data_IF_758863908567
#
_entry.id   IF_758863908567
#
_cell.length_a   1.000
_cell.length_b   1.000
_cell.length_c   1.000
_cell.angle_alpha   90.00
_cell.angle_beta   90.00
_cell.angle_gamma   90.00
#
_symmetry.space_group_name_H-M   'P 1'
#
loop_
_entity.id
_entity.type
_entity.pdbx_description
1 polymer ?
#
# COMPACT_ATOMS: atom_id res chain seq x y z
N UNK A 1 -6.11 1.98 8.31
CA UNK A 1 -5.33 3.06 7.94
C UNK A 1 -6.15 3.97 6.84
N UNK A 2 -7.20 3.66 6.33
CA UNK A 2 -7.98 4.50 4.91
C UNK A 2 -7.53 5.90 5.19
N UNK A 3 -7.78 6.87 6.83
CA UNK A 3 -7.80 8.12 6.86
C UNK A 3 -6.45 8.69 6.93
N UNK A 4 -5.21 7.84 7.09
CA UNK A 4 -4.14 8.61 7.49
C UNK A 4 -3.63 7.67 5.55
N UNK A 5 -3.66 6.92 4.89
CA UNK A 5 -3.85 7.14 3.56
C UNK A 5 -4.57 7.92 2.66
N UNK A 6 -5.57 8.64 3.01
CA UNK A 6 -6.36 9.51 2.50
C UNK A 6 -5.41 10.65 2.54
N UNK A 7 -5.21 10.84 3.57
CA UNK A 7 -4.53 12.41 4.10
C UNK A 7 -2.75 12.04 3.24
N UNK A 8 -2.43 11.14 3.51
CA UNK A 8 -0.97 11.08 3.03
C UNK A 8 -1.07 11.31 1.05
N UNK A 9 -1.84 10.44 0.81
CA UNK A 9 -1.67 9.97 -0.72
C UNK A 9 -2.51 10.87 -1.54
N UNK A 10 -3.86 11.26 -1.56
CA UNK A 10 -4.85 12.08 -1.92
C UNK A 10 -4.58 13.29 -1.66
N UNK A 11 -4.33 14.17 -0.33
CA UNK A 11 -4.21 15.61 0.46
C UNK A 11 -2.76 15.90 0.73
N UNK A 12 -1.86 15.14 0.63
CA UNK A 12 -0.14 15.61 0.64
C UNK A 12 0.04 16.04 1.60
N UNK A 13 -1.11 15.44 3.06
CA UNK A 13 -0.58 15.50 4.01
C UNK A 13 0.19 15.07 4.78
N UNK A 14 1.06 15.38 5.63
CA UNK A 14 1.79 14.00 6.36
C UNK A 14 1.17 13.33 7.87
N UNK A 15 0.78 11.98 7.67
CA UNK A 15 0.68 11.14 8.56
C UNK A 15 1.61 10.63 8.98
N UNK A 16 1.17 10.06 10.40
CA UNK A 16 2.36 9.28 11.05
C UNK A 16 1.07 7.70 11.59
N UNK A 17 1.73 7.11 11.24
CA UNK A 17 0.64 5.69 12.11
C UNK A 17 1.87 4.85 13.16
N UNK A 18 1.45 5.09 14.13
CA UNK A 18 1.88 3.78 15.30
C UNK A 18 1.11 2.76 15.16
N UNK A 19 1.70 0.95 15.10
CA UNK A 19 0.77 -0.06 15.21
C UNK A 19 1.42 -0.90 15.70
N UNK A 20 1.03 -1.49 16.90
CA UNK A 20 1.88 -2.42 17.84
C UNK A 20 1.54 -3.35 17.79
N UNK A 21 0.19 -4.12 16.80
CA UNK A 21 -0.40 -5.31 16.13
C UNK A 21 0.25 -5.76 14.92
N UNK A 22 0.32 -4.97 14.15
CA UNK A 22 0.78 -5.12 13.04
C UNK A 22 2.01 -4.70 12.25
N UNK A 23 2.89 -5.47 11.48
CA UNK A 23 3.99 -5.23 10.94
C UNK A 23 4.34 -3.91 10.13
N UNK A 24 4.98 -3.53 10.23
CA UNK A 24 5.20 -1.97 8.59
C UNK A 24 5.01 -3.05 7.65
N UNK A 25 5.20 -4.39 7.08
CA UNK A 25 4.83 -4.93 5.71
C UNK A 25 3.60 -5.24 5.88
N UNK A 26 2.71 -5.46 6.73
CA UNK A 26 1.37 -5.85 6.71
C UNK A 26 0.77 -4.48 6.34
N UNK A 27 0.78 -3.63 6.93
CA UNK A 27 0.38 -2.31 6.98
C UNK A 27 0.54 -2.19 5.61
N UNK A 28 1.35 -2.05 5.01
CA UNK A 28 2.26 -1.73 3.62
C UNK A 28 1.20 -2.16 2.54
N UNK A 29 1.14 -3.96 3.01
CA UNK A 29 0.15 -4.56 2.16
C UNK A 29 -1.09 -4.04 2.11
N UNK A 30 -1.83 -3.54 3.60
CA UNK A 30 -3.21 -3.48 3.67
C UNK A 30 -3.40 -1.81 2.50
N UNK A 31 -2.20 -0.96 2.53
CA UNK A 31 -2.45 0.28 2.13
C UNK A 31 -2.46 -0.20 0.55
N UNK A 32 -1.40 -0.70 -0.02
CA UNK A 32 -1.53 -1.25 -1.37
C UNK A 32 -2.46 -1.70 -2.21
N UNK A 33 -3.22 -2.92 -1.21
CA UNK A 33 -4.25 -3.43 -1.36
C UNK A 33 -5.46 -2.49 -2.04
N UNK A 34 -5.84 -1.62 -0.65
CA UNK A 34 -6.74 -0.45 -0.58
C UNK A 34 -6.64 0.58 -2.08
N UNK A 35 -5.39 0.82 -2.87
CA UNK A 35 -5.36 1.63 -3.76
C UNK A 35 -5.31 1.02 -5.37
N UNK A 36 -5.11 -0.27 -5.19
CA UNK A 36 -4.42 -0.94 -6.29
C UNK A 36 -5.68 -1.80 -6.96
N UNK A 37 -6.76 -2.21 -5.94
CA UNK A 37 -7.62 -3.14 -6.11
C UNK A 37 -6.84 -4.61 -6.15
N UNK A 38 -6.08 -4.92 -5.76
CA UNK A 38 -5.22 -5.80 -5.71
C UNK A 38 -5.64 -6.69 -4.69
N UNK A 39 -5.97 -7.96 -4.86
CA UNK A 39 -6.54 -8.73 -3.35
C UNK A 39 -5.10 -9.05 -2.48
N UNK A 40 -5.36 -9.14 -1.38
CA UNK A 40 -4.22 -8.82 -0.53
C UNK A 40 -3.78 -10.47 -0.32
N UNK A 41 -4.53 -11.56 -1.03
CA UNK A 41 -3.88 -13.04 -1.35
C UNK A 41 -2.98 -13.18 -1.61
N UNK A 42 -3.10 -12.38 -3.08
CA UNK A 42 -2.39 -12.33 -4.34
C UNK A 42 -0.99 -11.59 -3.77
N UNK A 43 -1.37 -10.19 -3.27
CA UNK A 43 -0.53 -9.86 -2.47
C UNK A 43 0.92 -10.84 -1.38
N UNK A 44 0.59 -11.92 -0.88
CA UNK A 44 0.92 -12.40 0.29
C UNK A 44 1.66 -13.96 -0.80
N UNK A 45 1.17 -14.29 -2.05
CA UNK A 45 1.22 -15.06 -2.92
C UNK A 45 1.58 -14.31 -3.94
N UNK A 46 3.00 -14.42 -4.55
CA UNK A 46 3.89 -13.85 -5.33
C UNK A 46 3.21 -14.57 -7.36
N UNK A 47 3.08 -15.76 -6.60
CA UNK A 47 2.48 -16.55 -7.96
C UNK A 47 1.24 -16.24 -8.32
N UNK A 48 0.25 -15.93 -7.84
CA UNK A 48 -1.02 -15.03 -8.22
C UNK A 48 -1.23 -14.30 -8.80
N UNK A 49 -0.07 -13.07 -8.60
CA UNK A 49 0.23 -12.05 -9.47
C UNK A 49 1.08 -12.11 -10.88
N UNK A 50 -0.34 -11.59 -11.98
CA UNK A 50 -0.10 -11.87 -13.76
C UNK A 50 1.20 -10.20 -13.46
N UNK A 51 1.70 -10.27 -14.46
CA UNK A 51 2.91 -9.46 -14.98
C UNK A 51 2.27 -7.83 -14.83
N UNK A 52 0.93 -7.63 -15.53
CA UNK A 52 0.35 -6.65 -15.53
C UNK A 52 0.46 -6.29 -14.16
N UNK A 53 -0.36 -6.74 -13.20
CA UNK A 53 -0.54 -6.45 -11.42
C UNK A 53 1.16 -6.32 -10.92
N UNK A 54 1.81 -6.88 -11.64
CA UNK A 54 3.09 -6.80 -10.97
C UNK A 54 3.69 -5.03 -11.38
N UNK A 55 3.56 -4.79 -12.87
CA UNK A 55 4.03 -3.01 -12.98
C UNK A 55 2.93 -2.17 -12.46
N UNK A 56 1.84 -3.08 -12.00
CA UNK A 56 0.75 -1.64 -10.81
C UNK A 56 1.44 -1.22 -9.70
N UNK A 57 1.60 -2.65 -9.24
CA UNK A 57 2.33 -2.62 -7.67
C UNK A 57 3.76 -1.75 -7.46
N UNK A 58 4.71 -2.24 -8.06
CA UNK A 58 6.16 -1.62 -8.72
C UNK A 58 5.71 -0.10 -8.87
N UNK A 59 4.84 0.57 -9.47
CA UNK A 59 4.47 2.14 -9.66
C UNK A 59 3.71 2.84 -8.63
N UNK A 60 3.22 1.66 -7.98
CA UNK A 60 2.20 2.56 -6.47
C UNK A 60 3.14 2.46 -5.67
N UNK A 61 4.16 1.18 -5.30
CA UNK A 61 5.31 1.28 -4.58
C UNK A 61 6.02 2.54 -4.47
N UNK A 62 6.75 3.34 -5.56
CA UNK A 62 7.50 3.66 -5.96
C UNK A 62 6.36 5.67 -5.23
N UNK A 63 5.07 5.18 -5.58
CA UNK A 63 4.31 6.46 -5.70
C UNK A 63 4.46 6.74 -3.58
N UNK A 64 4.17 5.50 -3.24
CA UNK A 64 3.88 5.09 -1.55
C UNK A 64 5.07 5.86 -0.80
N UNK A 65 6.15 5.49 -1.56
CA UNK A 65 7.66 5.82 -0.77
C UNK A 65 7.77 7.62 -0.93
N UNK A 66 7.69 7.76 -2.15
CA UNK A 66 7.32 9.31 -2.21
C UNK A 66 6.28 10.42 -1.49
N UNK A 67 5.28 9.60 -1.01
CA UNK A 67 4.29 10.48 -0.14
C UNK A 67 4.92 10.30 1.13
N UNK A 68 3.70 11.19 1.76
CA UNK A 68 4.04 12.11 3.22
C UNK A 68 3.56 11.15 4.46
N UNK A 69 4.41 9.65 4.32
CA UNK A 69 3.51 8.56 5.24
C UNK A 69 4.84 7.85 6.35
#
# INVERSE_FOLDING_TARGET
>A
IDFARSAALHHNMTAVVFSLEMSKVELAQRIISAETNIPLVALRRADDITSERWNTLNNFWTRLQDAPL
#
